data_IF_422085098627
#
_entry.id   IF_422085098627
#
_cell.length_a   1.000
_cell.length_b   1.000
_cell.length_c   1.000
_cell.angle_alpha   90.00
_cell.angle_beta   90.00
_cell.angle_gamma   90.00
#
_symmetry.space_group_name_H-M   'P 1'
#
loop_
_entity.id
_entity.type
_entity.pdbx_description
1 polymer ?
#
# COMPACT_ATOMS: atom_id res chain seq x y z
N UNK A 1 10.02 41.66 -5.94
CA UNK A 1 10.88 40.51 -5.34
C UNK A 1 10.66 39.67 -4.65
N UNK A 2 10.79 38.28 -4.92
CA UNK A 2 10.69 36.95 -4.66
C UNK A 2 9.17 36.54 -4.47
N UNK A 3 8.60 35.76 -5.43
CA UNK A 3 8.77 34.14 -5.07
C UNK A 3 8.73 33.31 -6.98
N UNK A 4 9.62 33.27 -6.84
CA UNK A 4 9.95 32.17 -7.69
C UNK A 4 9.01 31.18 -7.82
N UNK A 5 7.83 30.97 -8.41
CA UNK A 5 7.26 29.26 -8.97
C UNK A 5 8.71 28.82 -9.97
N UNK A 6 9.06 28.08 -9.65
CA UNK A 6 9.87 27.69 -10.46
C UNK A 6 9.37 26.28 -10.59
N UNK A 7 8.70 26.37 -11.77
CA UNK A 7 8.02 25.23 -12.81
C UNK A 7 9.05 24.49 -13.32
N UNK A 8 10.54 24.03 -13.04
CA UNK A 8 11.10 23.07 -13.50
C UNK A 8 10.32 21.89 -13.72
N UNK A 9 9.88 21.34 -14.99
CA UNK A 9 9.19 20.42 -15.54
C UNK A 9 11.41 20.64 -16.70
N UNK A 10 12.00 20.32 -16.00
CA UNK A 10 13.14 19.80 -16.71
C UNK A 10 12.60 18.42 -17.57
N UNK A 11 12.90 18.75 -18.98
CA UNK A 11 12.94 17.98 -20.00
C UNK A 11 13.95 16.49 -19.31
N UNK A 12 13.01 15.25 -19.07
CA UNK A 12 13.83 14.36 -18.47
C UNK A 12 14.65 13.52 -19.44
N UNK A 13 15.43 13.15 -19.67
CA UNK A 13 16.31 12.39 -21.18
C UNK A 13 15.55 11.43 -21.31
N UNK A 14 15.65 10.64 -22.47
CA UNK A 14 14.95 9.51 -22.52
C UNK A 14 15.79 8.36 -22.08
N UNK A 15 16.94 8.53 -21.51
CA UNK A 15 17.81 7.42 -21.01
C UNK A 15 17.37 7.84 -19.50
N UNK A 16 17.02 8.87 -18.93
CA UNK A 16 16.54 9.57 -17.65
C UNK A 16 14.85 8.41 -17.58
N UNK A 17 14.62 8.45 -18.20
CA UNK A 17 13.16 8.12 -18.44
C UNK A 17 13.08 6.26 -18.32
N UNK A 18 14.40 5.93 -19.23
CA UNK A 18 14.35 4.38 -19.02
C UNK A 18 14.90 3.87 -18.15
N UNK A 19 15.93 4.57 -17.31
CA UNK A 19 16.55 3.84 -16.09
C UNK A 19 15.57 4.37 -15.03
N UNK A 20 14.48 5.10 -15.15
CA UNK A 20 13.49 5.07 -14.04
C UNK A 20 12.23 3.82 -14.10
N UNK A 21 12.11 3.69 -15.19
CA UNK A 21 11.14 2.65 -15.59
C UNK A 21 11.47 1.31 -15.36
N UNK A 22 12.67 0.97 -15.61
CA UNK A 22 13.65 -0.35 -14.76
C UNK A 22 13.58 -0.45 -13.67
N UNK A 23 14.32 0.55 -12.58
CA UNK A 23 13.97 1.03 -11.33
C UNK A 23 12.19 0.70 -11.12
N UNK A 24 11.57 1.36 -11.17
CA UNK A 24 10.27 1.50 -10.65
C UNK A 24 9.64 -0.19 -11.37
N UNK A 25 10.05 -0.73 -12.66
CA UNK A 25 9.77 -2.12 -12.60
C UNK A 25 10.56 -2.92 -11.21
N UNK A 26 11.01 -3.16 -10.92
CA UNK A 26 11.78 -4.12 -10.55
C UNK A 26 11.51 -3.55 -9.06
N UNK A 27 11.13 -2.28 -8.75
CA UNK A 27 10.40 -2.17 -7.52
C UNK A 27 8.56 -3.05 -7.27
N UNK A 28 8.24 -2.36 -8.49
CA UNK A 28 6.60 -3.26 -8.66
C UNK A 28 6.65 -5.06 -8.56
N UNK A 29 8.06 -5.31 -9.17
CA UNK A 29 7.91 -6.73 -9.55
C UNK A 29 8.37 -7.41 -8.06
N UNK A 30 9.49 -6.85 -6.99
CA UNK A 30 9.12 -6.91 -5.68
C UNK A 30 7.59 -7.16 -5.16
N UNK A 31 7.50 -6.21 -5.05
CA UNK A 31 6.13 -5.54 -4.10
C UNK A 31 4.80 -6.29 -4.72
N UNK A 32 4.80 -6.47 -5.64
CA UNK A 32 3.19 -7.42 -6.72
C UNK A 32 3.75 -8.90 -6.21
N UNK A 33 4.87 -9.39 -6.45
CA UNK A 33 5.34 -10.88 -6.39
C UNK A 33 5.57 -11.69 -4.88
N UNK A 34 6.51 -10.40 -4.29
CA UNK A 34 7.42 -10.51 -3.41
C UNK A 34 6.57 -10.03 -2.40
N UNK A 35 5.87 -9.69 -2.00
CA UNK A 35 4.98 -8.93 -0.58
C UNK A 35 3.98 -10.03 -0.07
N UNK A 36 3.36 -10.76 -0.47
CA UNK A 36 2.41 -12.24 -0.28
C UNK A 36 3.52 -13.12 0.26
N UNK A 37 4.74 -13.62 -0.36
CA UNK A 37 5.53 -14.13 0.33
C UNK A 37 5.67 -14.01 2.09
N UNK A 38 5.90 -15.70 2.72
CA UNK A 38 6.22 -15.49 4.01
C UNK A 38 7.51 -15.26 4.09
N UNK A 39 8.24 -14.81 5.75
CA UNK A 39 9.30 -13.94 5.41
C UNK A 39 11.04 -15.36 5.80
N UNK A 40 10.12 -15.93 5.94
CA UNK A 40 11.53 -16.87 5.55
C UNK A 40 11.48 -17.36 3.82
N UNK A 41 10.69 -16.93 2.96
CA UNK A 41 10.64 -17.25 1.28
C UNK A 41 11.24 -16.06 0.54
N UNK A 42 11.31 -14.38 1.31
CA UNK A 42 11.41 -13.04 0.95
C UNK A 42 12.97 -13.57 1.18
N UNK A 43 13.91 -14.14 1.82
CA UNK A 43 15.33 -14.13 1.57
C UNK A 43 15.54 -14.70 0.26
N UNK A 44 14.72 -16.30 -0.06
CA UNK A 44 15.19 -16.57 -1.30
C UNK A 44 14.80 -15.86 -2.41
N UNK A 45 13.88 -15.13 -2.43
CA UNK A 45 13.26 -14.54 -3.20
C UNK A 45 14.29 -13.28 -3.91
N UNK A 46 14.77 -12.26 -2.35
CA UNK A 46 15.63 -11.69 -3.13
C UNK A 46 17.05 -12.45 -3.74
N UNK A 47 18.01 -13.62 -2.94
CA UNK A 47 18.97 -14.36 -4.08
C UNK A 47 18.32 -14.24 -5.37
N UNK A 48 17.01 -14.87 -5.59
CA UNK A 48 16.49 -15.20 -7.02
C UNK A 48 16.65 -13.64 -8.23
N UNK A 49 16.09 -12.69 -7.27
CA UNK A 49 15.37 -11.40 -7.98
C UNK A 49 17.16 -11.24 -8.37
N UNK A 50 17.99 -11.08 -7.44
CA UNK A 50 19.84 -10.53 -7.65
C UNK A 50 20.14 -11.11 -8.90
N UNK A 51 20.22 -12.74 -8.65
CA UNK A 51 20.63 -13.43 -9.79
C UNK A 51 20.37 -13.20 -10.86
N UNK A 52 19.08 -13.22 -11.05
CA UNK A 52 18.51 -12.47 -12.41
C UNK A 52 19.07 -11.06 -13.21
N UNK A 53 19.19 -10.29 -12.27
CA UNK A 53 19.78 -8.54 -12.08
C UNK A 53 20.83 -8.63 -12.70
N UNK A 54 21.82 -9.75 -12.12
CA UNK A 54 23.49 -9.97 -12.37
C UNK A 54 23.66 -10.44 -13.21
N UNK A 55 22.71 -11.08 -13.96
CA UNK A 55 22.38 -11.58 -15.28
C UNK A 55 23.84 -13.52 -15.02
N UNK A 56 23.54 -13.80 -13.83
CA UNK A 56 24.27 -14.91 -13.00
C UNK A 56 23.83 -16.23 -13.54
N UNK A 57 22.58 -15.91 -13.99
CA UNK A 57 21.51 -17.52 -14.29
C UNK A 57 21.77 -17.80 -15.31
N UNK A 58 22.29 -19.28 -15.42
CA UNK A 58 22.38 -19.73 -16.85
C UNK A 58 21.38 -20.18 -17.25
N UNK A 59 20.29 -20.59 -16.64
CA UNK A 59 18.42 -20.38 -17.82
C UNK A 59 18.26 -19.63 -18.22
N UNK A 60 18.02 -18.25 -17.00
CA UNK A 60 17.48 -16.94 -17.73
C UNK A 60 18.62 -15.95 -17.60
N UNK A 61 18.95 -15.64 -18.75
CA UNK A 61 19.72 -14.28 -18.76
C UNK A 61 19.30 -13.05 -19.03
N UNK A 62 19.89 -11.97 -18.51
CA UNK A 62 19.67 -11.10 -18.13
C UNK A 62 19.03 -9.99 -19.65
N UNK A 63 17.82 -9.63 -20.22
CA UNK A 63 17.91 -8.65 -21.32
C UNK A 63 18.70 -8.14 -21.69
N UNK A 64 19.44 -7.77 -22.92
CA UNK A 64 20.11 -6.51 -23.26
C UNK A 64 20.08 -5.30 -22.70
N UNK A 65 18.58 -4.96 -23.09
CA UNK A 65 17.99 -3.99 -22.66
C UNK A 65 18.01 -3.59 -20.89
N UNK A 66 17.76 -4.45 -20.40
CA UNK A 66 18.34 -4.21 -19.31
C UNK A 66 19.65 -3.62 -18.79
N UNK A 67 19.63 -2.38 -18.07
CA UNK A 67 21.48 -1.57 -18.30
C UNK A 67 21.50 -0.82 -16.56
N UNK A 68 21.36 -2.26 -15.83
CA UNK A 68 21.74 -1.27 -14.44
C UNK A 68 23.02 -0.53 -13.95
N UNK A 69 23.24 0.69 -14.13
CA UNK A 69 24.48 1.42 -13.56
C UNK A 69 24.82 1.11 -11.91
N UNK A 70 25.93 1.43 -11.61
CA UNK A 70 26.24 1.33 -10.20
C UNK A 70 25.50 2.06 -9.48
N UNK A 71 24.57 2.85 -10.05
CA UNK A 71 23.96 4.17 -9.16
C UNK A 71 22.35 3.75 -9.30
N UNK A 72 21.94 2.68 -10.26
CA UNK A 72 20.60 2.54 -10.05
C UNK A 72 20.47 1.18 -9.81
N UNK A 73 21.58 0.29 -9.27
CA UNK A 73 21.54 -1.34 -9.26
C UNK A 73 20.92 -1.06 -7.30
N UNK A 74 20.13 -2.24 -7.34
CA UNK A 74 19.45 -2.69 -5.70
C UNK A 74 20.91 -2.97 -4.79
N UNK A 75 21.61 -2.07 -3.60
CA UNK A 75 22.43 -2.10 -2.50
C UNK A 75 22.64 -3.80 -2.24
N UNK A 76 23.78 -4.10 -1.76
CA UNK A 76 24.01 -5.37 -1.68
C UNK A 76 23.72 -5.82 0.05
N UNK A 77 23.76 -4.45 0.57
CA UNK A 77 24.14 -4.58 2.63
C UNK A 77 22.43 -5.25 3.04
N UNK A 78 21.34 -5.68 2.01
CA UNK A 78 20.33 -5.76 2.93
C UNK A 78 19.15 -6.57 1.93
N UNK A 79 18.32 -6.96 1.83
CA UNK A 79 17.09 -7.61 1.03
C UNK A 79 16.87 -6.19 0.10
N UNK A 80 16.32 -6.97 -0.59
CA UNK A 80 15.43 -5.89 -1.71
C UNK A 80 14.21 -5.38 -1.14
N UNK A 81 13.67 -6.09 0.16
CA UNK A 81 12.24 -5.19 0.87
C UNK A 81 13.06 -4.34 1.31
N UNK A 82 14.20 -3.88 1.91
CA UNK A 82 14.93 -2.94 2.75
C UNK A 82 14.81 -1.50 1.87
N UNK A 83 14.73 -1.83 0.75
CA UNK A 83 14.71 -0.48 -0.28
C UNK A 83 13.71 0.41 -1.07
N UNK A 84 13.59 1.67 -0.94
CA UNK A 84 12.64 1.84 -1.37
C UNK A 84 13.29 2.54 -3.29
N UNK A 85 12.44 2.50 -4.51
CA UNK A 85 12.71 3.32 -5.28
C UNK A 85 12.42 4.99 -5.68
N UNK A 86 13.71 5.76 -5.50
CA UNK A 86 13.07 7.60 -5.57
C UNK A 86 13.88 7.73 -7.34
N UNK A 87 12.78 8.15 -7.54
CA UNK A 87 13.06 9.04 -9.03
C UNK A 87 14.27 10.48 -8.98
N UNK A 88 15.39 10.39 -8.48
CA UNK A 88 15.91 11.24 -8.60
C UNK A 88 17.45 10.81 -9.00
N UNK A 89 17.64 12.01 -10.39
CA UNK A 89 18.96 11.70 -10.79
C UNK A 89 18.46 10.76 -11.91
N UNK A 90 19.80 9.62 -11.94
CA UNK A 90 19.25 8.52 -12.47
C UNK A 90 18.85 7.22 -12.06
N UNK A 91 18.07 7.74 -11.27
CA UNK A 91 17.05 6.88 -10.11
C UNK A 91 18.14 6.28 -8.98
N UNK A 92 17.58 5.98 -7.78
CA UNK A 92 18.04 5.84 -6.56
C UNK A 92 17.33 4.57 -6.11
N UNK A 93 18.13 4.03 -5.06
CA UNK A 93 17.61 2.98 -3.97
C UNK A 93 18.09 3.61 -2.76
N UNK A 94 16.96 4.17 -2.04
CA UNK A 94 16.91 4.48 -0.47
C UNK A 94 16.84 3.37 0.47
N UNK A 95 17.06 3.38 1.46
CA UNK A 95 16.32 2.71 2.80
C UNK A 95 15.43 2.79 2.75
N UNK A 96 14.09 2.19 3.26
CA UNK A 96 12.99 2.56 4.00
C UNK A 96 13.29 3.24 5.62
N UNK A 97 14.29 2.65 6.32
CA UNK A 97 14.82 2.88 7.74
C UNK A 97 15.30 4.74 7.70
N UNK A 98 15.70 4.86 6.32
CA UNK A 98 16.63 6.36 6.19
C UNK A 98 15.27 7.69 6.39
N UNK A 99 14.03 6.82 5.98
CA UNK A 99 12.52 7.51 6.27
C UNK A 99 12.38 8.04 7.30
N UNK A 100 12.80 7.02 8.35
CA UNK A 100 12.46 7.15 9.78
C UNK A 100 12.56 8.56 10.42
N UNK A 101 11.03 9.57 10.82
CA UNK A 101 11.73 10.68 11.62
C UNK A 101 11.17 10.03 13.10
N UNK A 102 11.86 10.53 13.80
CA UNK A 102 11.52 9.89 15.20
C UNK A 102 10.68 11.08 15.74
N UNK A 103 9.03 10.79 16.33
CA UNK A 103 8.69 11.52 16.92
C UNK A 103 9.05 12.35 17.96
N UNK A 104 8.64 13.49 18.19
CA UNK A 104 9.19 14.19 19.16
C UNK A 104 8.48 14.23 20.55
N UNK A 105 8.55 14.15 21.24
CA UNK A 105 7.46 13.54 22.86
C UNK A 105 7.22 14.55 23.29
N UNK A 106 5.96 15.10 23.51
CA UNK A 106 5.05 16.05 24.20
C UNK A 106 5.37 15.60 25.46
N UNK A 107 5.06 16.43 26.15
CA UNK A 107 5.08 16.06 27.61
C UNK A 107 3.82 15.12 28.55
N UNK A 108 3.00 15.96 27.51
CA UNK A 108 1.46 15.16 27.45
C UNK A 108 1.14 13.97 26.89
N UNK A 109 1.79 13.25 25.87
CA UNK A 109 1.16 12.07 25.42
C UNK A 109 1.54 11.17 26.19
N UNK A 110 0.54 9.95 26.23
CA UNK A 110 0.22 8.92 26.36
C UNK A 110 1.34 8.00 25.83
N UNK A 111 2.45 7.18 26.63
CA UNK A 111 3.31 6.09 25.98
C UNK A 111 2.23 5.21 25.48
N UNK A 112 1.06 4.38 25.72
CA UNK A 112 0.02 3.75 25.12
C UNK A 112 -0.26 3.76 24.16
N UNK A 113 -0.69 5.50 23.80
CA UNK A 113 -0.87 5.62 22.12
C UNK A 113 -0.11 6.11 21.17
N UNK A 114 1.24 5.52 21.48
CA UNK A 114 2.56 5.87 20.54
C UNK A 114 2.83 4.74 19.92
N UNK A 115 2.45 4.90 18.73
CA UNK A 115 3.22 3.82 17.60
C UNK A 115 4.67 4.79 17.47
N UNK A 116 5.61 3.54 17.61
CA UNK A 116 6.99 3.87 17.27
C UNK A 116 7.22 3.73 15.83
N UNK A 117 7.94 4.29 14.62
CA UNK A 117 7.67 4.27 13.60
C UNK A 117 9.00 3.04 13.27
N UNK A 118 8.81 2.32 12.35
CA UNK A 118 9.61 1.44 12.03
C UNK A 118 9.38 1.17 10.82
N UNK A 119 10.48 0.59 9.88
CA UNK A 119 10.38 0.42 8.22
C UNK A 119 8.91 -0.35 7.70
N UNK A 120 8.97 -1.13 8.81
CA UNK A 120 7.20 -2.01 8.14
C UNK A 120 6.46 -0.23 8.37
N UNK A 121 6.07 0.39 9.30
CA UNK A 121 5.03 1.60 9.26
C UNK A 121 5.05 2.47 8.06
N UNK A 122 6.39 2.37 7.63
CA UNK A 122 7.15 3.94 6.59
C UNK A 122 6.36 2.63 5.58
N UNK A 123 6.70 1.77 5.40
CA UNK A 123 6.12 0.54 3.95
C UNK A 123 5.19 0.95 3.86
N UNK A 124 4.02 0.18 4.92
CA UNK A 124 2.34 -0.01 4.77
C UNK A 124 1.75 1.48 4.08
N UNK A 125 2.28 2.60 5.22
CA UNK A 125 1.77 4.05 4.18
C UNK A 125 2.51 4.21 3.28
N UNK A 126 3.35 4.25 2.92
CA UNK A 126 3.79 4.56 1.38
C UNK A 126 2.67 3.52 0.44
N UNK A 127 2.40 2.70 0.43
CA UNK A 127 1.12 1.29 -0.11
C UNK A 127 -0.10 2.22 -0.03
N UNK A 128 -0.72 2.48 1.27
CA UNK A 128 -1.69 2.75 1.09
C UNK A 128 -1.78 4.35 0.70
N UNK A 129 -1.29 5.28 0.87
CA UNK A 129 -0.76 6.63 -0.01
C UNK A 129 -1.24 6.54 -1.35
N UNK A 130 -0.35 5.49 -2.01
CA UNK A 130 -0.80 5.03 -3.40
C UNK A 130 -1.85 4.80 -3.98
N UNK A 131 -2.37 3.07 -3.12
CA UNK A 131 -3.23 2.65 -3.29
C UNK A 131 -4.59 3.61 -2.87
N UNK A 132 -4.52 3.99 -1.93
CA UNK A 132 -6.07 4.97 -2.14
C UNK A 132 -6.00 6.23 -2.89
N UNK A 133 -5.19 6.89 -3.44
CA UNK A 133 -5.17 8.07 -4.11
C UNK A 133 -5.35 7.09 -5.76
N UNK A 134 -5.10 6.15 -6.53
CA UNK A 134 -5.14 5.53 -7.61
C UNK A 134 -6.74 4.68 -7.05
N UNK A 135 -7.61 4.25 -6.30
CA UNK A 135 -9.15 3.81 -5.96
C UNK A 135 -8.75 2.38 -6.09
N UNK A 136 -7.36 1.78 -5.72
CA UNK A 136 -6.99 0.38 -5.79
C UNK A 136 -7.41 -0.45 -4.39
N UNK A 137 -8.46 -1.43 -3.94
CA UNK A 137 -8.93 -1.90 -2.82
C UNK A 137 -7.20 -2.89 -3.02
N UNK A 138 -6.84 -2.85 -1.27
CA UNK A 138 -5.84 -3.48 -0.91
C UNK A 138 -6.15 -4.19 0.20
N UNK A 139 -5.52 -5.53 0.60
CA UNK A 139 -5.56 -6.44 1.70
C UNK A 139 -3.91 -6.23 2.59
N UNK A 140 -3.96 -6.10 3.78
CA UNK A 140 -2.99 -6.46 4.77
C UNK A 140 -3.36 -7.03 5.19
N UNK A 141 -2.31 -8.23 5.24
CA UNK A 141 -2.30 -9.70 5.81
C UNK A 141 -1.13 -10.25 6.60
N UNK A 142 -1.53 -10.39 8.12
CA UNK A 142 -0.06 -10.67 8.77
C UNK A 142 -0.75 -10.87 10.29
N UNK A 143 -0.03 -11.42 11.05
CA UNK A 143 -0.42 -12.20 12.19
C UNK A 143 -1.36 -11.40 12.95
N UNK A 144 -1.93 -12.03 14.07
CA UNK A 144 -2.96 -11.34 15.14
C UNK A 144 -1.77 -10.14 15.94
N UNK A 145 -2.32 -9.14 16.30
CA UNK A 145 -1.69 -8.46 17.38
C UNK A 145 -0.69 -7.63 16.62
N UNK A 146 0.03 -7.60 15.78
CA UNK A 146 1.02 -6.78 14.84
C UNK A 146 0.58 -4.96 14.76
N UNK A 147 0.00 -4.40 15.36
CA UNK A 147 -0.96 -3.65 14.82
C UNK A 147 -1.10 -2.72 13.25
N UNK A 148 -1.90 -3.53 12.88
CA UNK A 148 -2.06 -3.52 11.65
C UNK A 148 -3.13 -2.39 11.91
N UNK A 149 -4.26 -2.79 11.99
CA UNK A 149 -5.44 -2.36 12.56
C UNK A 149 -5.79 -0.62 12.88
N UNK A 150 -4.48 -0.77 14.06
CA UNK A 150 -3.84 0.56 14.86
C UNK A 150 -3.20 1.51 13.44
N UNK A 151 -2.41 0.85 12.88
CA UNK A 151 -1.51 1.56 11.86
C UNK A 151 -2.39 2.07 10.59
N UNK A 152 -3.52 1.36 9.60
CA UNK A 152 -4.50 1.55 8.76
C UNK A 152 -4.80 2.74 9.77
N UNK A 153 -5.73 2.54 10.78
CA UNK A 153 -6.76 3.66 11.41
C UNK A 153 -5.91 5.32 11.61
N UNK A 154 -4.79 5.09 12.17
CA UNK A 154 -3.83 6.21 12.24
C UNK A 154 -3.71 6.74 10.71
N UNK A 155 -3.47 6.43 9.84
CA UNK A 155 -3.40 6.41 8.54
C UNK A 155 -4.36 7.85 8.27
N UNK A 156 -5.57 6.33 7.97
CA UNK A 156 -7.10 6.92 7.64
C UNK A 156 -7.33 8.60 8.33
N UNK A 157 -6.76 9.10 9.67
CA UNK A 157 -6.85 10.26 10.21
C UNK A 157 -6.28 11.27 9.91
N UNK A 158 -4.88 10.79 9.33
CA UNK A 158 -4.53 12.15 8.40
C UNK A 158 -4.74 12.58 7.22
N UNK A 159 -5.36 11.83 6.60
CA UNK A 159 -5.96 11.77 5.63
C UNK A 159 -6.77 13.28 5.42
N UNK A 160 -6.59 14.17 4.28
CA UNK A 160 -7.25 15.21 4.48
C UNK A 160 -9.37 15.14 4.60
N UNK A 161 -9.74 15.50 5.16
CA UNK A 161 -11.16 15.36 5.86
C UNK A 161 -12.30 15.71 4.25
N UNK A 162 -11.48 16.75 4.25
CA UNK A 162 -12.27 17.86 2.77
C UNK A 162 -12.25 16.73 1.68
N UNK A 163 -11.30 15.42 1.72
CA UNK A 163 -11.76 14.89 0.19
C UNK A 163 -11.72 13.21 0.90
N UNK A 164 -11.49 12.81 2.28
CA UNK A 164 -12.00 11.46 2.34
C UNK A 164 -12.38 11.40 3.46
N UNK A 165 -13.59 10.30 3.77
CA UNK A 165 -14.75 10.12 4.66
C UNK A 165 -14.10 8.63 5.20
N UNK A 166 -13.31 8.23 6.00
CA UNK A 166 -13.06 6.93 6.39
C UNK A 166 -14.50 6.64 6.83
N UNK A 167 -14.09 4.74 6.42
CA UNK A 167 -15.86 3.77 7.03
C UNK A 167 -14.88 2.89 8.01
N UNK A 168 -14.91 2.53 9.13
CA UNK A 168 -14.66 1.57 9.75
C UNK A 168 -15.31 0.45 10.19
N UNK A 169 -15.15 -0.89 9.27
CA UNK A 169 -16.19 -2.02 10.19
C UNK A 169 -15.25 -2.95 10.53
N UNK A 170 -15.57 -3.36 11.87
CA UNK A 170 -15.05 -4.56 12.27
C UNK A 170 -15.75 -5.91 12.42
N UNK A 171 -15.01 -6.66 11.46
CA UNK A 171 -15.95 -7.97 11.33
C UNK A 171 -15.75 -8.97 12.86
N UNK A 172 -17.14 -9.65 12.57
CA UNK A 172 -16.75 -10.67 13.44
C UNK A 172 -18.13 -11.98 13.23
N UNK A 173 -17.59 -12.80 14.05
CA UNK A 173 -18.79 -14.34 14.13
C UNK A 173 -20.00 -13.49 13.37
N UNK A 174 -20.09 -12.62 13.81
CA UNK A 174 -22.37 -12.38 14.26
C UNK A 174 -21.88 -11.51 13.11
N UNK A 175 -20.90 -10.71 12.15
CA UNK A 175 -21.29 -9.50 11.72
C UNK A 175 -21.93 -10.75 10.01
N UNK A 176 -23.16 -10.00 9.67
CA UNK A 176 -24.35 -9.97 8.69
C UNK A 176 -24.17 -9.69 7.18
N UNK A 177 -24.53 -9.95 6.22
CA UNK A 177 -24.46 -9.01 4.93
C UNK A 177 -25.07 -7.62 4.98
N UNK A 178 -26.30 -8.07 6.00
CA UNK A 178 -27.01 -6.78 6.46
C UNK A 178 -26.56 -5.68 6.60
N UNK A 179 -25.67 -6.08 8.33
CA UNK A 179 -25.17 -5.30 8.98
C UNK A 179 -23.98 -4.51 8.19
N UNK A 180 -23.34 -5.04 6.99
CA UNK A 180 -21.95 -4.73 6.38
C UNK A 180 -22.41 -3.83 5.53
N UNK A 181 -23.84 -3.86 4.79
CA UNK A 181 -24.57 -2.98 3.90
C UNK A 181 -25.03 -1.66 4.60
N UNK A 182 -25.71 -1.90 6.00
CA UNK A 182 -26.23 -0.75 6.90
C UNK A 182 -24.83 -0.10 7.57
N UNK A 183 -23.83 -0.29 7.44
CA UNK A 183 -22.31 0.55 7.89
C UNK A 183 -22.13 0.93 6.96
N UNK A 184 -21.79 0.34 5.56
CA UNK A 184 -21.29 1.19 4.33
C UNK A 184 -22.34 1.82 4.55
N UNK A 185 -23.63 1.92 3.80
CA UNK A 185 -24.69 2.94 3.22
C UNK A 185 -24.64 4.21 4.34
N UNK A 186 -24.32 4.12 5.76
CA UNK A 186 -24.55 4.80 6.86
C UNK A 186 -23.87 6.37 6.43
N UNK A 187 -22.62 5.96 5.43
CA UNK A 187 -21.88 7.01 5.26
C UNK A 187 -22.33 7.45 3.54
N UNK A 188 -23.06 6.88 3.03
CA UNK A 188 -23.59 7.58 1.76
C UNK A 188 -24.72 8.25 1.71
N UNK A 189 -24.89 9.60 0.86
CA UNK A 189 -25.98 10.14 0.23
C UNK A 189 -26.72 9.11 -0.48
N UNK A 190 -28.30 9.08 -0.29
CA UNK A 190 -28.99 8.54 -1.61
C UNK A 190 -28.72 9.98 -2.75
N UNK A 191 -28.56 9.78 -3.63
CA UNK A 191 -28.07 10.14 -5.73
C UNK A 191 -29.49 10.06 -5.90
N UNK A 192 -30.34 9.09 -6.36
CA UNK A 192 -31.05 8.76 -6.73
C UNK A 192 -31.90 7.12 -6.99
N UNK A 193 -32.72 7.11 -7.08
CA UNK A 193 -33.24 5.34 -6.86
C UNK A 193 -32.36 4.25 -6.91
N UNK A 194 -31.98 3.90 -6.22
CA UNK A 194 -30.75 2.45 -6.04
C UNK A 194 -29.56 3.07 -6.47
N UNK A 195 -29.15 4.28 -6.10
CA UNK A 195 -27.65 4.87 -6.11
C UNK A 195 -27.14 5.51 -5.35
N UNK A 196 -25.80 5.11 -4.41
CA UNK A 196 -25.59 6.50 -3.27
C UNK A 196 -24.19 6.55 -3.49
N UNK A 197 -23.51 7.56 -3.08
CA UNK A 197 -22.16 7.33 -2.92
C UNK A 197 -22.25 8.51 -1.78
N UNK A 198 -20.54 8.69 -1.48
CA UNK A 198 -20.64 9.56 -0.16
C UNK A 198 -20.92 11.48 -1.13
N UNK A 199 -20.91 12.06 0.10
CA UNK A 199 -21.41 13.22 0.14
C UNK A 199 -20.32 13.94 -1.44
N UNK A 200 -20.81 15.15 -1.82
CA UNK A 200 -20.53 15.89 -3.28
C UNK A 200 -18.76 16.71 -3.04
N UNK A 201 -18.13 15.84 -3.60
CA UNK A 201 -16.53 16.26 -3.59
C UNK A 201 -15.77 15.54 -2.34
N UNK A 202 -16.36 14.10 -2.32
CA UNK A 202 -15.82 13.68 -1.14
C UNK A 202 -15.62 11.83 -2.10
N UNK A 203 -14.52 11.39 -1.04
CA UNK A 203 -14.56 10.14 -1.07
C UNK A 203 -15.02 9.22 0.13
N UNK A 204 -15.31 7.79 0.07
CA UNK A 204 -15.69 7.31 1.44
C UNK A 204 -14.74 5.94 1.09
N UNK A 205 -13.84 5.96 2.07
CA UNK A 205 -13.01 4.98 2.16
C UNK A 205 -13.63 3.78 2.86
N UNK A 206 -13.43 2.45 2.76
CA UNK A 206 -14.29 1.52 3.45
C UNK A 206 -12.91 0.42 3.88
N UNK A 207 -12.70 0.42 5.41
CA UNK A 207 -11.52 -0.57 6.07
C UNK A 207 -12.47 -1.35 6.89
N UNK A 208 -12.38 -2.73 6.24
CA UNK A 208 -12.39 -4.14 7.17
C UNK A 208 -11.27 -4.33 7.82
N UNK A 209 -11.83 -4.56 9.20
CA UNK A 209 -10.85 -5.05 9.91
C UNK A 209 -11.20 -6.68 9.95
N UNK A 210 -10.19 -7.33 10.69
CA UNK A 210 -10.79 -8.84 10.09
C UNK A 210 -11.62 -9.50 9.81
N UNK A 211 -10.79 -9.46 8.22
CA UNK A 211 -11.76 -9.69 7.13
C UNK A 211 -12.68 -11.30 7.19
N UNK A 212 -11.60 -12.16 7.43
CA UNK A 212 -11.63 -13.36 7.83
C UNK A 212 -12.47 -14.03 9.28
N UNK A 213 -13.10 -13.39 9.88
CA UNK A 213 -13.84 -13.59 10.90
C UNK A 213 -15.64 -13.86 10.66
N UNK A 214 -16.37 -13.31 9.62
CA UNK A 214 -17.51 -13.37 9.58
C UNK A 214 -17.42 -15.22 9.78
N UNK A 215 -18.96 -15.78 10.17
CA UNK A 215 -18.82 -17.26 9.89
C UNK A 215 -19.50 -18.04 8.95
N UNK A 216 -19.32 -18.42 8.59
CA UNK A 216 -19.65 -19.51 7.35
C UNK A 216 -20.47 -20.14 7.14
N UNK A 217 -21.62 -20.07 6.29
CA UNK A 217 -23.08 -20.59 5.89
C UNK A 217 -22.72 -22.15 5.85
N UNK A 218 -24.28 -22.89 5.96
CA UNK A 218 -23.87 -24.26 5.77
C UNK A 218 -23.09 -24.51 4.47
N UNK A 219 -22.82 -24.04 3.05
CA UNK A 219 -22.19 -24.53 1.82
C UNK A 219 -21.06 -23.89 1.93
N UNK A 220 -20.36 -23.02 2.94
CA UNK A 220 -19.41 -22.66 3.51
C UNK A 220 -18.77 -21.02 2.81
N UNK A 221 -19.88 -20.64 2.61
CA UNK A 221 -20.11 -18.93 1.85
C UNK A 221 -19.65 -18.30 2.89
N UNK A 222 -19.18 -16.65 2.90
CA UNK A 222 -18.97 -15.83 4.30
C UNK A 222 -19.99 -14.48 3.48
N UNK A 223 -21.41 -14.14 3.49
CA UNK A 223 -21.95 -13.35 3.17
C UNK A 223 -21.09 -12.29 2.79
N UNK A 224 -20.94 -11.72 4.61
CA UNK A 224 -20.19 -10.68 4.49
C UNK A 224 -19.14 -10.39 3.37
N UNK A 225 -18.35 -10.86 3.03
CA UNK A 225 -17.06 -11.17 1.85
C UNK A 225 -17.82 -11.09 0.95
N UNK A 226 -18.59 -11.76 0.54
CA UNK A 226 -19.36 -11.91 -0.88
C UNK A 226 -19.75 -10.50 -1.10
N UNK A 227 -20.67 -9.88 -0.33
CA UNK A 227 -21.07 -8.34 -0.73
C UNK A 227 -19.96 -7.50 -0.92
N UNK A 228 -18.73 -7.75 -0.23
CA UNK A 228 -17.72 -6.88 -0.62
C UNK A 228 -17.35 -7.12 -1.68
N UNK A 229 -16.77 -8.52 -2.51
CA UNK A 229 -16.19 -9.16 -3.45
C UNK A 229 -17.63 -8.48 -4.46
N UNK A 230 -19.03 -8.68 -4.52
CA UNK A 230 -19.84 -8.14 -5.28
C UNK A 230 -19.67 -7.34 -5.94
N UNK A 231 -19.88 -6.04 -4.81
CA UNK A 231 -19.27 -4.34 -4.92
C UNK A 231 -17.92 -4.31 -5.51
N UNK A 232 -16.72 -4.97 -5.22
CA UNK A 232 -15.76 -5.01 -6.01
C UNK A 232 -15.75 -5.33 -7.93
N UNK A 233 -16.56 -6.19 -7.82
CA UNK A 233 -16.16 -7.10 -9.28
C UNK A 233 -17.24 -5.98 -10.22
N UNK A 234 -18.33 -5.66 -9.31
CA UNK A 234 -19.60 -4.93 -10.29
C UNK A 234 -19.33 -3.85 -10.15
N UNK A 235 -19.25 -3.32 -9.44
CA UNK A 235 -19.61 -1.86 -9.01
C UNK A 235 -20.87 -1.83 -7.89
N UNK A 236 -21.83 -2.61 -7.69
CA UNK A 236 -23.01 -2.75 -7.48
C UNK A 236 -22.82 -4.39 -6.44
N UNK A 237 -23.81 -4.37 -5.52
CA UNK A 237 -24.56 -5.37 -4.82
C UNK A 237 -25.86 -5.30 -4.85
#
# INVERSE_FOLDING_TARGET
>A
DEDQADGGAFGLTEQTITLWLQGLFIFSLVWSLGSALPLDHRVRFDAVLRGLLSGQNPLYTRPESVKLTKNNSLPERLTVYDFMFERKATGSWVEWSSKLSVPELGRDDRPEDMIVPTAETIRISYFLDIYLSHRIPMLIVGQTGTGKSVLVNRHLVTLPKEVYIPNTLNFSARTSANLTQDIIMSRLDRRRRGVFGPPPGKQCIVFVDDLNMPAKEVYGAQPPIELLRMWIDHGHW
#
